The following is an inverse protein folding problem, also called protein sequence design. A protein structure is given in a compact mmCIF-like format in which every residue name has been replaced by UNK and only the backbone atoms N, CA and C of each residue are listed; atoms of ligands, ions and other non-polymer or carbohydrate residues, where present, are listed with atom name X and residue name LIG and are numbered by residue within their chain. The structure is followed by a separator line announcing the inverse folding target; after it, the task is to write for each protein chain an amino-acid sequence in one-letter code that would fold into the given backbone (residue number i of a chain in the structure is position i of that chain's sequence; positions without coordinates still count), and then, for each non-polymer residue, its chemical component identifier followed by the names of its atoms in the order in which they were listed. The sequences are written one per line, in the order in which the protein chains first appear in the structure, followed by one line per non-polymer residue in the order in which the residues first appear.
data_IF_030681347131
#
_entry.id   IF_030681347131
#
_cell.length_a   1.000
_cell.length_b   1.000
_cell.length_c   1.000
_cell.angle_alpha   90.00
_cell.angle_beta   90.00
_cell.angle_gamma   90.00
#
_symmetry.space_group_name_H-M   'P 1'
#
loop_
_entity.id
_entity.type
_entity.pdbx_description
1 polymer ?
#
# COMPACT_ATOMS: atom_id res chain seq x y z
N UNK A 1 -11.78 1.82 9.33
CA UNK A 1 -10.81 2.41 7.91
C UNK A 1 -9.70 1.36 7.60
N UNK A 2 -9.60 0.89 6.59
CA UNK A 2 -8.50 -0.26 6.42
C UNK A 2 -6.96 0.69 6.12
N UNK A 3 -6.94 1.85 5.94
CA UNK A 3 -5.32 2.67 5.63
C UNK A 3 -5.33 3.37 6.90
N UNK A 4 -6.09 3.66 7.84
CA UNK A 4 -6.17 4.66 8.89
C UNK A 4 -5.03 4.99 9.95
N UNK A 5 -3.93 3.50 9.63
CA UNK A 5 -2.45 3.71 10.20
C UNK A 5 -1.24 3.64 9.21
N UNK A 6 -2.06 4.18 8.25
CA UNK A 6 -1.06 4.11 6.88
C UNK A 6 -0.21 5.42 7.42
N UNK A 7 1.25 5.32 6.99
CA UNK A 7 2.19 6.63 7.29
C UNK A 7 1.88 7.53 6.08
N UNK A 8 2.21 8.67 6.84
CA UNK A 8 1.59 10.25 5.33
C UNK A 8 0.18 9.64 5.41
N UNK A 9 -0.79 9.47 5.92
CA UNK A 9 -1.97 9.27 5.42
C UNK A 9 -2.64 10.78 5.02
N UNK A 10 -2.68 11.59 6.22
CA UNK A 10 -2.70 13.41 5.84
C UNK A 10 -2.33 13.49 4.26
N UNK A 11 -1.02 13.46 4.07
CA UNK A 11 -0.90 14.14 2.50
C UNK A 11 -1.13 13.18 1.86
N UNK A 12 -1.53 11.97 1.26
CA UNK A 12 -1.96 10.74 0.72
C UNK A 12 -3.19 10.07 0.77
N UNK A 13 -4.13 10.66 1.43
CA UNK A 13 -5.31 9.99 1.81
C UNK A 13 -5.67 9.32 0.37
N UNK A 14 -6.41 10.33 -0.38
CA UNK A 14 -6.82 10.20 -1.93
C UNK A 14 -6.56 8.81 -2.47
N UNK A 15 -4.91 8.94 -2.73
CA UNK A 15 -4.28 7.77 -3.33
C UNK A 15 -4.40 6.66 -2.57
N UNK A 16 -4.22 6.35 -1.32
CA UNK A 16 -4.22 5.29 -0.79
C UNK A 16 -5.82 4.74 -0.57
N UNK A 17 -6.71 5.74 -0.43
CA UNK A 17 -8.28 4.92 -0.94
C UNK A 17 -8.24 4.42 -2.11
N UNK A 18 -8.04 5.40 -3.20
CA UNK A 18 -8.11 4.67 -4.78
C UNK A 18 -7.15 3.26 -5.20
N UNK A 19 -6.18 3.21 -4.61
CA UNK A 19 -5.53 2.32 -4.63
C UNK A 19 -5.55 0.92 -3.94
N UNK A 20 -6.20 1.00 -2.43
CA UNK A 20 -6.75 0.15 -1.70
C UNK A 20 -8.08 -0.20 -2.29
N UNK A 21 -9.14 0.13 -2.95
CA UNK A 21 -10.13 -0.20 -3.70
C UNK A 21 -10.18 -1.03 -5.00
N UNK A 22 -8.89 -0.03 -5.49
CA UNK A 22 -8.37 -1.25 -6.99
C UNK A 22 -7.98 -2.31 -6.46
N UNK A 23 -6.89 -2.48 -5.45
CA UNK A 23 -6.61 -3.72 -5.00
C UNK A 23 -7.41 -4.64 -4.59
N UNK A 24 -8.46 -4.17 -3.41
CA UNK A 24 -9.46 -5.00 -3.19
C UNK A 24 -10.57 -5.81 -4.46
N UNK A 25 -10.55 -4.47 -4.93
CA UNK A 25 -11.72 -5.15 -6.25
C UNK A 25 -11.00 -6.06 -6.99
N UNK A 26 -9.52 -6.06 -7.62
CA UNK A 26 -9.03 -6.68 -8.49
C UNK A 26 -8.83 -8.00 -8.07
N UNK A 27 -9.01 -8.11 -6.62
CA UNK A 27 -8.12 -9.37 -5.98
C UNK A 27 -6.73 -9.50 -5.65
N UNK A 28 -6.12 -8.55 -5.70
CA UNK A 28 -4.98 -8.54 -5.46
C UNK A 28 -4.38 -8.39 -4.06
N UNK A 29 -5.73 -7.93 -3.47
CA UNK A 29 -5.23 -8.24 -2.02
C UNK A 29 -6.34 -8.22 -1.27
N UNK A 30 -6.94 -8.73 -0.13
CA UNK A 30 -8.17 -8.89 0.41
C UNK A 30 -7.95 -7.97 2.05
N UNK A 31 -9.16 -7.51 2.19
CA UNK A 31 -9.62 -6.66 3.35
C UNK A 31 -8.76 -7.30 4.81
N UNK A 32 -8.52 -8.28 4.84
CA UNK A 32 -7.32 -8.71 5.98
C UNK A 32 -5.86 -8.19 5.72
N UNK A 33 -5.79 -8.08 4.90
CA UNK A 33 -4.04 -7.30 4.28
C UNK A 33 -3.68 -6.17 4.78
N UNK A 34 -4.68 -5.54 4.49
CA UNK A 34 -4.43 -4.15 5.01
C UNK A 34 -4.74 -3.86 6.74
N UNK A 35 -6.06 -4.55 7.19
CA UNK A 35 -6.21 -4.57 8.23
C UNK A 35 -4.85 -5.30 9.50
N UNK A 36 -3.73 -6.37 8.89
CA UNK A 36 -3.29 -6.49 9.52
C UNK A 36 -1.62 -6.12 9.52
N UNK A 37 -1.81 -4.64 8.86
CA UNK A 37 -0.20 -4.09 8.58
C UNK A 37 -1.12 -2.22 9.40
N UNK A 38 -2.48 -1.89 8.86
CA UNK A 38 -3.07 -1.07 9.27
C UNK A 38 -2.70 -0.01 8.04
N UNK A 39 -2.56 -0.40 6.94
CA UNK A 39 -2.66 0.49 5.73
C UNK A 39 -0.99 0.62 4.86
N UNK A 40 -0.88 1.73 4.68
CA UNK A 40 0.67 1.68 3.59
C UNK A 40 1.73 1.92 4.24
N UNK A 41 2.47 1.70 4.02
CA UNK A 41 3.79 1.94 4.83
C UNK A 41 4.98 2.03 4.48
N UNK A 42 5.60 3.14 4.80
CA UNK A 42 6.75 3.91 4.43
C UNK A 42 8.35 3.38 3.78
N UNK A 43 8.17 3.38 2.78
CA UNK A 43 9.37 2.29 1.84
C UNK A 43 10.78 3.21 2.34
N UNK A 44 11.71 2.43 2.98
CA UNK A 44 12.59 2.81 3.58
C UNK A 44 13.75 2.25 2.52
N UNK A 45 13.73 2.02 1.48
CA UNK A 45 14.56 1.43 -0.17
C UNK A 45 14.56 2.56 -0.68
N UNK A 46 13.29 3.31 -0.64
CA UNK A 46 13.06 4.22 -1.77
C UNK A 46 13.26 5.84 -1.47
N UNK A 47 14.32 5.88 -0.58
CA UNK A 47 14.43 7.07 0.51
C UNK A 47 14.00 8.36 -0.31
N UNK A 48 14.68 8.65 -1.73
CA UNK A 48 13.90 9.78 -2.97
C UNK A 48 12.72 9.83 -3.25
N UNK A 49 11.71 8.64 -3.00
CA UNK A 49 10.94 8.76 -3.32
C UNK A 49 9.65 8.49 -2.94
N UNK A 50 8.52 9.29 -2.62
CA UNK A 50 7.21 8.48 -2.00
C UNK A 50 6.74 7.23 -2.36
N UNK A 51 7.45 5.89 -1.98
CA UNK A 51 7.05 4.75 -2.33
C UNK A 51 7.04 4.02 -1.10
N UNK A 52 5.38 3.73 -0.95
CA UNK A 52 5.22 2.75 0.02
C UNK A 52 4.92 1.63 -0.25
N UNK A 53 4.47 1.08 0.69
CA UNK A 53 4.14 -0.67 0.32
C UNK A 53 2.88 -1.53 1.32
N UNK A 54 2.26 -2.75 0.77
CA UNK A 54 1.42 -3.60 1.97
C UNK A 54 2.30 -4.54 1.40
N UNK A 55 1.83 -5.82 2.11
CA UNK A 55 1.46 -6.99 1.97
C UNK A 55 0.49 -8.18 2.02
N UNK A 56 0.56 -8.77 0.71
CA UNK A 56 -0.91 -9.37 0.54
C UNK A 56 -0.68 -10.47 0.27
N UNK A 57 -1.39 -11.59 0.76
CA UNK A 57 -1.29 -13.17 0.69
C UNK A 57 -0.42 -13.40 2.08
N UNK A 58 -0.06 -12.42 2.87
CA UNK A 58 0.91 -12.55 3.99
C UNK A 58 2.06 -12.20 3.87
N UNK A 59 3.24 -12.20 5.37
CA UNK A 59 3.89 -11.87 5.22
C UNK A 59 5.76 -11.86 4.24
N UNK A 60 5.50 -12.53 2.89
CA UNK A 60 6.40 -12.63 2.76
C UNK A 60 7.11 -11.52 1.24
N UNK A 61 8.13 -11.24 1.02
CA UNK A 61 8.70 -10.95 -0.13
C UNK A 61 7.97 -10.33 -1.12
N UNK A 62 7.72 -11.57 -2.08
CA UNK A 62 6.89 -11.99 -3.03
C UNK A 62 5.43 -11.51 -3.17
N UNK A 63 4.83 -10.99 -2.04
CA UNK A 63 3.68 -10.48 -1.64
C UNK A 63 3.34 -9.22 -1.68
N UNK A 64 4.88 -8.58 -1.41
CA UNK A 64 4.96 -7.01 -1.37
C UNK A 64 4.39 -6.47 -2.35
N UNK A 65 3.57 -5.36 -2.13
CA UNK A 65 3.00 -4.62 -3.49
C UNK A 65 3.75 -3.03 -2.87
N UNK A 66 4.42 -2.61 -3.93
CA UNK A 66 4.55 -0.70 -3.70
C UNK A 66 3.45 -0.12 -4.56
N UNK A 67 3.23 1.11 -4.16
CA UNK A 67 2.69 2.05 -4.95
C UNK A 67 3.78 3.36 -4.64
N UNK A 68 4.35 3.77 -5.36
CA UNK A 68 4.45 5.41 -5.64
C UNK A 68 3.41 6.46 -5.35
N UNK A 69 3.01 7.10 -4.41
CA UNK A 69 2.45 7.89 -4.61
C UNK A 69 2.08 9.25 -5.69
N UNK A 70 3.30 9.47 -6.32
CA UNK A 70 3.74 10.81 -6.91
C UNK A 70 3.06 10.40 -8.22
N UNK A 71 3.19 9.17 -8.93
CA UNK A 71 2.87 8.57 -9.78
C UNK A 71 1.54 7.88 -10.26
N UNK A 72 1.06 7.08 -8.81
CA UNK A 72 0.01 6.01 -8.65
C UNK A 72 0.81 4.90 -9.43
N UNK A 73 1.60 4.49 -9.62
CA UNK A 73 2.35 3.15 -10.47
C UNK A 73 2.30 2.42 -9.12
N UNK A 74 1.74 0.75 -9.03
CA UNK A 74 1.67 -0.16 -8.47
C UNK A 74 3.00 -1.02 -8.97
N UNK A 75 3.73 -1.45 -8.37
CA UNK A 75 4.84 -2.56 -8.98
C UNK A 75 5.22 -3.45 -8.00
N UNK A 76 5.69 -4.95 -8.22
CA UNK A 76 6.07 -5.86 -7.78
C UNK A 76 7.88 -5.95 -7.68
N UNK A 77 8.57 -6.96 -6.78
CA UNK A 77 9.93 -7.09 -6.53
C UNK A 77 9.72 -8.37 -5.91
#
# INVERSE_FOLDING_TARGET
SYIADSDDLDLFEEIFIEKTEQLLTDGSCSPVDFKELGGWIRSVRYQDRDVYFVYCGGLNQSNKIYLNVQSGDIFYQ
#
